data_IF_366345881852
#
_entry.id   IF_366345881852
#
_cell.length_a   1.000
_cell.length_b   1.000
_cell.length_c   1.000
_cell.angle_alpha   90.00
_cell.angle_beta   90.00
_cell.angle_gamma   90.00
#
_symmetry.space_group_name_H-M   'P 1'
#
loop_
_entity.id
_entity.type
_entity.pdbx_description
1 polymer ?
#
# COMPACT_ATOMS: atom_id res chain seq x y z
N UNK A 1 53.76 2.34 46.82
CA UNK A 1 54.11 2.04 44.86
C UNK A 1 52.87 1.33 44.45
N UNK A 2 53.36 0.03 44.44
CA UNK A 2 53.14 -1.02 43.33
C UNK A 2 51.40 -1.32 43.67
N UNK A 3 50.76 -1.21 44.47
CA UNK A 3 49.52 -1.38 44.55
C UNK A 3 48.58 -0.41 43.50
N UNK A 4 49.37 1.02 43.52
CA UNK A 4 48.64 2.34 43.01
C UNK A 4 48.56 1.94 41.28
N UNK A 5 49.68 0.96 41.45
CA UNK A 5 50.43 1.13 39.75
C UNK A 5 49.47 -0.47 39.06
N UNK A 6 49.24 -1.39 39.91
CA UNK A 6 48.50 -2.52 39.87
C UNK A 6 46.97 -2.56 39.84
N UNK A 7 46.04 -1.06 40.10
CA UNK A 7 44.70 -0.75 40.22
C UNK A 7 44.88 0.06 39.03
N UNK A 8 45.58 0.65 38.28
CA UNK A 8 45.50 1.31 37.43
C UNK A 8 45.46 0.71 35.86
N UNK A 9 46.39 -0.24 36.43
CA UNK A 9 46.37 -1.54 35.18
C UNK A 9 45.08 -2.42 34.75
N UNK A 10 44.41 -2.97 36.26
CA UNK A 10 43.42 -3.31 36.16
C UNK A 10 42.32 -2.90 35.56
N UNK A 11 42.13 -1.10 35.86
CA UNK A 11 41.26 0.06 35.18
C UNK A 11 41.16 -0.37 33.80
N UNK A 12 42.62 -0.06 33.37
CA UNK A 12 42.86 -0.01 32.03
C UNK A 12 42.74 -1.13 30.74
N UNK A 13 43.07 -2.43 31.53
CA UNK A 13 42.09 -3.45 31.17
C UNK A 13 41.02 -3.89 31.01
N UNK A 14 40.16 -3.61 32.07
CA UNK A 14 38.73 -3.17 31.75
C UNK A 14 38.25 -2.85 31.12
N UNK A 15 38.51 -1.52 31.42
CA UNK A 15 38.24 -0.27 30.34
C UNK A 15 38.10 -0.86 28.43
N UNK A 16 38.95 -1.19 28.35
CA UNK A 16 39.68 -1.97 26.91
C UNK A 16 39.15 -3.26 26.46
N UNK A 17 38.80 -4.32 27.97
CA UNK A 17 37.90 -5.39 27.67
C UNK A 17 36.72 -5.00 27.17
N UNK A 18 35.90 -3.90 27.87
CA UNK A 18 34.43 -3.12 27.28
C UNK A 18 34.18 -2.36 25.75
N UNK A 19 35.73 -1.98 26.01
CA UNK A 19 35.88 -0.97 24.51
C UNK A 19 35.69 -1.88 23.11
N UNK A 20 36.24 -3.63 23.53
CA UNK A 20 36.78 -4.70 22.69
C UNK A 20 35.47 -4.97 22.34
N UNK A 21 34.50 -5.76 23.52
CA UNK A 21 33.12 -6.25 23.58
C UNK A 21 32.08 -4.95 22.97
N UNK A 22 32.22 -3.94 22.54
CA UNK A 22 31.41 -2.88 22.13
C UNK A 22 31.83 -2.87 20.69
N UNK A 23 33.22 -2.87 19.96
CA UNK A 23 33.56 -3.00 18.84
C UNK A 23 33.40 -4.51 18.30
N UNK A 24 33.57 -5.57 18.75
CA UNK A 24 32.85 -6.64 18.61
C UNK A 24 31.17 -6.47 18.11
N UNK A 25 30.47 -6.23 19.39
CA UNK A 25 29.00 -6.01 18.86
C UNK A 25 28.58 -4.73 17.93
N UNK A 26 29.24 -4.18 17.69
CA UNK A 26 29.01 -2.73 16.34
C UNK A 26 29.02 -3.70 15.17
N UNK A 27 30.82 -4.48 15.28
CA UNK A 27 31.33 -5.02 13.41
C UNK A 27 30.22 -6.41 13.70
N UNK A 28 30.05 -7.16 14.47
CA UNK A 28 28.61 -8.69 14.20
C UNK A 28 27.25 -7.84 14.17
N UNK A 29 27.05 -6.71 14.46
CA UNK A 29 25.55 -5.74 14.12
C UNK A 29 26.02 -5.26 12.05
N UNK A 30 26.80 -4.74 12.14
CA UNK A 30 27.50 -4.22 10.59
C UNK A 30 27.38 -5.75 9.77
N UNK A 31 28.31 -6.56 10.15
CA UNK A 31 28.24 -7.73 9.37
C UNK A 31 27.12 -8.46 9.05
N UNK A 32 26.47 -8.94 10.20
CA UNK A 32 24.29 -9.30 10.16
C UNK A 32 23.69 -7.98 8.84
N UNK A 33 23.98 -6.77 8.67
CA UNK A 33 23.13 -5.86 8.20
C UNK A 33 23.95 -6.18 6.38
N UNK A 34 25.07 -6.32 6.28
CA UNK A 34 25.39 -6.78 5.15
C UNK A 34 24.84 -8.02 4.18
N UNK A 35 24.83 -9.27 5.38
CA UNK A 35 24.79 -10.19 5.39
C UNK A 35 22.63 -10.29 4.55
N UNK A 36 22.08 -9.67 5.44
CA UNK A 36 20.90 -9.17 5.45
C UNK A 36 20.69 -8.21 4.00
N UNK A 37 21.26 -7.27 3.79
CA UNK A 37 21.19 -6.81 2.68
C UNK A 37 21.77 -7.46 1.30
N UNK A 38 22.52 -8.09 1.24
CA UNK A 38 22.97 -9.58 0.43
C UNK A 38 22.10 -10.48 0.08
N UNK A 39 21.47 -10.88 0.95
CA UNK A 39 20.02 -12.04 1.19
C UNK A 39 18.88 -11.53 0.95
N UNK A 40 18.72 -10.26 0.88
CA UNK A 40 17.35 -9.26 0.79
C UNK A 40 16.86 -10.23 -0.56
N UNK A 41 16.74 -10.40 -1.57
CA UNK A 41 15.70 -11.20 -2.58
C UNK A 41 15.08 -12.58 -2.08
N UNK A 42 16.46 -13.37 -1.43
CA UNK A 42 15.98 -14.69 -1.13
C UNK A 42 14.86 -14.38 0.75
N UNK A 43 15.22 -13.35 1.74
CA UNK A 43 15.01 -13.22 2.25
C UNK A 43 13.53 -12.64 2.58
N UNK A 44 13.19 -11.74 1.25
CA UNK A 44 12.22 -10.80 1.08
C UNK A 44 10.55 -12.01 1.16
N UNK A 45 10.50 -12.67 0.39
CA UNK A 45 9.69 -13.63 0.31
C UNK A 45 8.95 -14.09 1.90
N UNK A 46 10.26 -14.81 2.34
CA UNK A 46 10.10 -15.38 4.24
C UNK A 46 9.39 -14.02 4.81
N UNK A 47 10.02 -12.93 4.70
CA UNK A 47 10.30 -11.62 5.21
C UNK A 47 8.32 -11.45 5.35
N UNK A 48 7.72 -11.54 3.86
CA UNK A 48 6.36 -11.16 3.84
C UNK A 48 5.36 -12.16 4.47
N UNK A 49 5.56 -13.59 4.57
CA UNK A 49 5.38 -14.46 4.77
C UNK A 49 4.93 -14.28 6.50
N UNK A 50 6.16 -13.97 6.83
CA UNK A 50 6.44 -13.62 8.63
C UNK A 50 5.32 -12.96 8.70
N UNK A 51 5.22 -11.39 8.14
CA UNK A 51 4.03 -10.59 8.52
C UNK A 51 2.67 -10.96 8.25
N UNK A 52 2.68 -11.41 7.34
CA UNK A 52 1.38 -12.41 6.98
C UNK A 52 0.91 -12.71 8.36
N UNK A 53 1.79 -14.12 8.36
CA UNK A 53 1.53 -15.06 9.48
C UNK A 53 1.11 -14.48 10.66
N UNK A 54 2.12 -12.85 11.27
CA UNK A 54 2.27 -12.01 12.78
C UNK A 54 0.24 -11.60 12.41
N UNK A 55 -0.21 -11.05 11.42
CA UNK A 55 -1.65 -10.54 11.10
C UNK A 55 -2.50 -11.78 11.24
N UNK A 56 -2.02 -12.45 10.37
CA UNK A 56 -3.76 -13.58 10.49
C UNK A 56 -3.69 -14.87 11.97
N UNK A 57 -2.17 -14.70 12.61
CA UNK A 57 -1.88 -15.42 13.72
C UNK A 57 -3.31 -15.45 14.64
N UNK A 58 -3.80 -13.73 15.41
CA UNK A 58 -4.70 -13.93 16.21
C UNK A 58 -6.04 -14.50 15.64
N UNK A 59 -6.06 -14.13 14.23
CA UNK A 59 -7.59 -15.04 14.20
C UNK A 59 -7.72 -16.37 14.13
N UNK A 60 -6.52 -17.15 13.53
CA UNK A 60 -6.05 -18.31 13.46
C UNK A 60 -6.60 -18.73 15.25
N UNK A 61 -5.50 -18.13 16.02
CA UNK A 61 -5.67 -18.55 17.49
C UNK A 61 -7.01 -18.18 17.88
N UNK A 62 -8.15 -17.43 17.74
CA UNK A 62 -9.46 -17.35 18.05
C UNK A 62 -10.49 -18.44 17.89
N UNK A 63 -10.07 -19.13 16.18
CA UNK A 63 -10.66 -20.00 15.76
C UNK A 63 -10.29 -21.08 16.35
N UNK A 64 -9.08 -21.33 16.58
CA UNK A 64 -8.56 -22.79 17.16
C UNK A 64 -9.08 -22.65 18.81
N UNK A 65 -9.31 -21.55 19.67
CA UNK A 65 -10.08 -22.01 20.54
C UNK A 65 -11.46 -21.85 20.37
N UNK A 66 -11.81 -21.55 19.61
CA UNK A 66 -13.27 -22.61 19.20
C UNK A 66 -13.56 -23.72 18.82
N UNK A 67 -12.19 -24.31 19.17
CA UNK A 67 -12.49 -26.25 18.58
C UNK A 67 -12.19 -26.35 17.30
N UNK A 68 -11.73 -25.35 15.97
CA UNK A 68 -11.50 -25.85 14.73
C UNK A 68 -10.09 -25.92 14.93
N UNK A 69 -9.84 -26.62 13.68
CA UNK A 69 -8.41 -27.43 13.78
C UNK A 69 -7.43 -25.90 12.79
N UNK A 70 -6.72 -25.94 13.31
CA UNK A 70 -5.90 -24.92 13.05
C UNK A 70 -5.33 -24.70 11.57
N UNK A 71 -5.13 -26.05 10.91
CA UNK A 71 -5.00 -26.51 9.38
C UNK A 71 -6.35 -25.98 8.42
N UNK A 72 -7.53 -26.18 9.19
CA UNK A 72 -8.73 -25.92 8.30
C UNK A 72 -8.52 -23.95 8.53
N UNK A 73 -8.08 -23.73 9.68
CA UNK A 73 -8.69 -22.45 9.58
C UNK A 73 -7.50 -21.44 8.51
N UNK A 74 -6.37 -22.00 8.06
CA UNK A 74 -5.07 -21.16 7.69
C UNK A 74 -5.47 -21.98 6.01
N UNK A 75 -5.88 -22.87 5.46
CA UNK A 75 -6.73 -23.58 4.55
C UNK A 75 -7.84 -22.65 4.16
N UNK A 76 -8.85 -22.09 4.97
CA UNK A 76 -9.86 -21.46 4.61
C UNK A 76 -9.73 -20.03 4.29
N UNK A 77 -8.49 -18.94 4.75
CA UNK A 77 -7.85 -18.30 4.14
C UNK A 77 -7.10 -18.26 2.85
N UNK A 78 -6.37 -19.29 2.87
CA UNK A 78 -5.71 -19.63 1.66
C UNK A 78 -6.67 -19.85 0.37
N UNK A 79 -8.01 -19.98 0.66
CA UNK A 79 -8.98 -20.65 -0.10
C UNK A 79 -10.05 -18.93 -0.68
N UNK A 80 -10.05 -18.09 0.87
CA UNK A 80 -10.77 -17.06 0.25
C UNK A 80 -10.14 -15.89 0.06
N UNK A 81 -8.27 -15.85 0.21
CA UNK A 81 -7.58 -15.35 -0.58
C UNK A 81 -7.56 -15.43 -2.17
N UNK A 82 -7.38 -16.83 -2.58
CA UNK A 82 -7.46 -17.02 -4.07
C UNK A 82 -9.07 -16.67 -4.69
N UNK A 83 -10.10 -17.19 -4.16
CA UNK A 83 -11.04 -17.07 -4.55
C UNK A 83 -11.34 -15.33 -4.68
N UNK A 84 -11.60 -14.57 -4.23
CA UNK A 84 -10.80 -12.68 -3.67
C UNK A 84 -10.31 -12.59 -5.33
N UNK A 85 -8.74 -12.89 -5.35
CA UNK A 85 -8.05 -12.18 -6.03
C UNK A 85 -8.56 -13.59 -7.92
N UNK A 86 -8.97 -14.29 -7.59
CA UNK A 86 -9.37 -14.85 -8.86
C UNK A 86 -10.42 -14.05 -9.06
N UNK A 87 -11.59 -13.38 -8.36
CA UNK A 87 -12.23 -12.88 -9.06
C UNK A 87 -12.11 -11.38 -9.17
N UNK A 88 -11.38 -11.15 -8.80
CA UNK A 88 -10.56 -9.71 -8.94
C UNK A 88 -9.99 -8.99 -10.36
N UNK A 89 -9.21 -10.84 -10.60
CA UNK A 89 -8.76 -10.80 -12.35
C UNK A 89 -9.54 -10.79 -12.84
N UNK A 90 -10.42 -11.68 -12.58
CA UNK A 90 -11.58 -12.07 -13.49
C UNK A 90 -12.64 -10.62 -14.19
N UNK A 91 -13.08 -9.98 -13.02
CA UNK A 91 -13.76 -8.98 -13.42
C UNK A 91 -12.77 -7.68 -13.99
N UNK A 92 -11.71 -7.79 -13.63
CA UNK A 92 -10.52 -6.70 -13.88
C UNK A 92 -10.32 -6.85 -15.34
N UNK A 93 -9.70 -8.37 -16.21
CA UNK A 93 -9.73 -8.83 -17.34
C UNK A 93 -10.74 -8.57 -17.96
N UNK A 94 -12.02 -9.03 -18.00
CA UNK A 94 -13.21 -8.56 -18.67
C UNK A 94 -13.66 -7.53 -18.62
N UNK A 95 -13.36 -6.31 -17.94
CA UNK A 95 -13.62 -4.92 -17.78
C UNK A 95 -12.39 -4.18 -18.76
N UNK A 96 -11.12 -4.68 -18.42
CA UNK A 96 -10.26 -3.68 -19.05
C UNK A 96 -10.08 -3.92 -20.79
N UNK A 97 -10.48 -5.49 -21.06
CA UNK A 97 -10.60 -6.14 -22.62
C UNK A 97 -11.68 -5.18 -23.45
N UNK A 98 -12.90 -5.05 -22.49
CA UNK A 98 -14.34 -4.29 -23.07
C UNK A 98 -14.16 -3.31 -23.37
N UNK A 99 -13.34 -2.17 -22.15
CA UNK A 99 -13.18 -0.43 -22.35
C UNK A 99 -12.58 -0.24 -23.10
N UNK A 100 -11.06 -1.16 -22.99
CA UNK A 100 -9.97 -0.52 -23.83
C UNK A 100 -10.04 -1.11 -25.47
N UNK A 101 -11.37 -1.94 -26.21
CA UNK A 101 -12.24 -2.05 -27.00
C UNK A 101 -13.08 -0.61 -27.76
N UNK A 102 -13.85 -0.35 -26.63
CA UNK A 102 -14.46 0.71 -26.70
C UNK A 102 -13.58 2.14 -26.80
N UNK A 103 -13.04 2.00 -26.06
CA UNK A 103 -12.05 3.09 -25.75
C UNK A 103 -11.36 3.72 -27.46
N UNK A 104 -10.52 2.61 -28.04
CA UNK A 104 -10.03 2.38 -29.41
C UNK A 104 -11.32 2.93 -30.34
N UNK A 105 -12.47 2.57 -30.13
CA UNK A 105 -13.35 3.10 -31.19
C UNK A 105 -14.15 4.73 -30.73
N UNK A 106 -14.25 4.65 -29.54
CA UNK A 106 -14.62 6.30 -29.04
C UNK A 106 -13.52 7.34 -29.24
N UNK A 107 -12.20 6.91 -29.25
CA UNK A 107 -11.19 8.03 -29.14
C UNK A 107 -11.38 8.46 -30.70
N UNK A 108 -11.28 7.79 -31.97
CA UNK A 108 -11.69 9.11 -32.97
C UNK A 108 -13.04 10.13 -33.36
N UNK A 109 -13.85 8.78 -32.43
CA UNK A 109 -15.16 10.04 -31.91
C UNK A 109 -14.81 10.92 -31.37
N UNK A 110 -14.17 10.75 -30.27
CA UNK A 110 -13.56 11.89 -29.52
C UNK A 110 -12.99 13.28 -30.53
N UNK A 111 -12.30 12.78 -31.08
CA UNK A 111 -11.16 13.68 -31.92
C UNK A 111 -12.16 14.32 -33.20
N UNK A 112 -13.35 13.64 -33.79
CA UNK A 112 -13.97 14.34 -34.55
C UNK A 112 -15.17 15.11 -34.26
N UNK A 113 -15.55 14.61 -32.90
CA UNK A 113 -16.09 16.05 -31.73
C UNK A 113 -15.52 16.78 -31.55
N UNK A 114 -14.13 17.03 -31.03
CA UNK A 114 -12.86 18.40 -30.43
C UNK A 114 -12.71 18.80 -32.07
N UNK A 115 -12.55 18.38 -33.09
CA UNK A 115 -12.24 18.96 -34.84
C UNK A 115 -13.49 19.80 -35.10
N UNK A 116 -14.85 19.36 -34.81
CA UNK A 116 -16.05 19.88 -35.03
C UNK A 116 -16.58 21.56 -34.10
N UNK A 117 -16.01 20.97 -32.58
CA UNK A 117 -15.96 22.22 -31.82
C UNK A 117 -14.78 23.46 -32.13
N UNK A 118 -13.62 23.04 -32.44
CA UNK A 118 -12.79 23.71 -33.31
C UNK A 118 -13.11 24.59 -34.38
N UNK A 119 -13.97 23.33 -35.18
CA UNK A 119 -14.46 24.44 -36.45
C UNK A 119 -15.80 25.10 -36.37
N UNK A 120 -16.40 25.08 -35.04
CA UNK A 120 -17.49 25.98 -35.58
C UNK A 120 -16.91 27.41 -34.23
N UNK A 121 -16.03 27.38 -33.46
CA UNK A 121 -15.58 28.18 -32.93
C UNK A 121 -14.69 29.22 -33.50
N UNK A 122 -14.16 28.25 -34.92
CA UNK A 122 -13.08 29.20 -35.87
C UNK A 122 -13.58 29.99 -36.71
N UNK A 123 -15.11 29.07 -36.79
CA UNK A 123 -15.60 29.85 -38.07
C UNK A 123 -16.80 31.38 -36.95
N UNK A 124 -16.85 31.01 -35.81
CA UNK A 124 -17.03 32.47 -35.16
C UNK A 124 -15.95 33.35 -35.09
N UNK A 125 -14.92 33.16 -35.00
CA UNK A 125 -14.47 34.15 -34.77
C UNK A 125 -13.10 34.79 -36.01
N UNK A 126 -13.53 34.11 -37.08
CA UNK A 126 -13.34 34.58 -38.76
C UNK A 126 -14.64 35.78 -38.93
N UNK A 127 -15.91 35.41 -38.50
CA UNK A 127 -16.62 36.10 -38.36
C UNK A 127 -16.26 37.73 -37.55
N UNK A 128 -15.82 37.66 -36.36
CA UNK A 128 -15.54 38.83 -35.42
C UNK A 128 -14.42 39.57 -35.90
N UNK A 129 -12.99 38.57 -36.28
CA UNK A 129 -11.66 38.97 -36.21
C UNK A 129 -11.23 38.79 -37.82
N UNK A 130 -12.10 39.38 -39.06
CA UNK A 130 -11.10 38.94 -40.02
C UNK A 130 -9.82 39.23 -40.61
N UNK A 131 -8.92 39.78 -39.71
CA UNK A 131 -7.77 40.40 -40.33
C UNK A 131 -6.66 39.11 -39.25
N UNK A 132 -7.59 38.45 -38.38
CA UNK A 132 -6.70 37.25 -37.60
C UNK A 132 -6.55 36.37 -38.47
N UNK A 133 -5.20 35.29 -38.65
CA UNK A 133 -5.01 34.24 -39.38
C UNK A 133 -5.53 33.03 -38.22
N UNK A 134 -6.72 32.73 -38.91
CA UNK A 134 -7.88 31.37 -38.07
C UNK A 134 -7.44 30.45 -38.50
N UNK A 135 -6.92 30.05 -39.65
CA UNK A 135 -6.78 28.87 -40.49
C UNK A 135 -5.56 27.96 -40.11
N UNK A 136 -4.37 28.93 -40.06
CA UNK A 136 -3.06 28.32 -39.14
C UNK A 136 -3.06 28.36 -37.58
N UNK A 137 -3.90 28.45 -36.92
CA UNK A 137 -4.63 28.43 -35.84
C UNK A 137 -5.69 26.92 -35.61
N UNK A 138 -6.68 27.41 -36.14
CA UNK A 138 -6.99 25.77 -36.63
C UNK A 138 -6.18 24.46 -36.75
N UNK A 139 -5.77 24.68 -37.84
CA UNK A 139 -4.70 23.34 -38.59
C UNK A 139 -3.68 22.79 -37.43
N UNK A 140 -3.11 24.11 -36.77
CA UNK A 140 -2.10 23.60 -35.09
C UNK A 140 -2.85 22.61 -34.08
N UNK A 141 -4.62 23.42 -33.98
CA UNK A 141 -5.15 23.04 -32.93
C UNK A 141 -5.37 21.64 -33.26
N UNK A 142 -6.03 21.15 -34.57
CA UNK A 142 -6.62 20.03 -35.19
C UNK A 142 -4.99 18.90 -34.79
N UNK A 143 -3.92 19.35 -35.61
CA UNK A 143 -3.07 18.59 -35.28
C UNK A 143 -2.70 18.10 -34.22
N UNK A 144 -2.46 19.16 -33.16
CA UNK A 144 -2.12 18.75 -31.67
C UNK A 144 -3.67 18.08 -31.02
N UNK A 145 -4.90 18.02 -31.20
CA UNK A 145 -5.74 17.23 -31.19
C UNK A 145 -5.52 15.60 -31.35
N UNK A 146 -4.98 15.47 -32.29
CA UNK A 146 -5.00 14.13 -33.71
C UNK A 146 -3.41 13.34 -32.81
N UNK A 147 -2.55 13.79 -32.69
CA UNK A 147 -1.18 13.91 -31.78
C UNK A 147 -1.61 13.48 -30.59
N UNK A 148 -2.18 14.58 -30.04
CA UNK A 148 -2.77 13.99 -28.40
C UNK A 148 -3.37 12.81 -28.44
N UNK A 149 -3.96 12.32 -29.23
CA UNK A 149 -5.04 11.47 -29.19
C UNK A 149 -4.29 10.06 -29.58
N UNK A 150 -3.67 9.84 -30.34
CA UNK A 150 -2.70 9.51 -30.63
C UNK A 150 -1.93 8.82 -29.56
N UNK A 151 -1.53 9.61 -28.96
CA UNK A 151 -0.13 9.75 -28.34
C UNK A 151 -0.97 9.07 -26.45
N UNK A 152 -1.89 9.18 -26.43
CA UNK A 152 -2.80 8.62 -25.34
C UNK A 152 -3.62 7.10 -25.94
N UNK A 153 -3.98 6.98 -26.88
CA UNK A 153 -4.42 5.48 -26.96
C UNK A 153 -2.74 4.67 -27.44
N UNK A 154 -1.66 5.18 -27.61
CA UNK A 154 -0.60 4.20 -27.56
C UNK A 154 -0.02 4.63 -26.47
N UNK A 155 0.20 5.27 -25.32
CA UNK A 155 0.29 4.88 -23.82
C UNK A 155 -0.93 4.32 -23.01
N UNK A 156 -2.54 4.15 -23.47
CA UNK A 156 -3.31 3.21 -23.14
C UNK A 156 -3.12 2.05 -23.26
N UNK A 157 -2.50 1.60 -24.92
CA UNK A 157 -2.38 -0.01 -25.00
C UNK A 157 -0.83 0.07 -24.40
N UNK A 158 0.44 1.01 -24.20
CA UNK A 158 1.06 0.21 -23.52
C UNK A 158 1.42 0.25 -22.19
N UNK A 159 0.43 1.33 -21.40
CA UNK A 159 -0.05 0.52 -20.25
C UNK A 159 -0.27 -0.56 -19.91
N UNK A 160 -1.45 -1.34 -20.98
CA UNK A 160 -2.12 -2.36 -20.96
C UNK A 160 -1.36 -3.53 -21.71
N UNK A 161 -0.73 -3.53 -22.60
CA UNK A 161 0.85 -4.63 -22.64
C UNK A 161 1.57 -4.97 -21.41
N UNK A 162 2.23 -3.64 -20.71
CA UNK A 162 3.00 -3.37 -19.32
C UNK A 162 2.08 -4.51 -18.71
N UNK A 163 0.77 -4.49 -18.44
CA UNK A 163 0.22 -4.80 -17.47
C UNK A 163 -0.06 -6.41 -17.44
N UNK A 164 -0.66 -6.56 -19.04
CA UNK A 164 0.08 -7.84 -19.55
C UNK A 164 1.16 -8.58 -18.85
N UNK A 165 2.29 -8.08 -19.62
CA UNK A 165 3.76 -8.55 -19.07
C UNK A 165 3.66 -8.61 -17.93
N UNK A 166 3.16 -7.79 -17.24
CA UNK A 166 3.38 -7.74 -15.94
C UNK A 166 2.68 -9.33 -15.15
N UNK A 167 1.14 -9.68 -15.56
CA UNK A 167 0.72 -10.42 -15.37
C UNK A 167 1.74 -11.70 -15.80
N UNK A 168 2.15 -12.24 -17.08
CA UNK A 168 3.03 -12.93 -17.77
C UNK A 168 4.10 -13.68 -17.16
N UNK A 169 4.76 -12.30 -16.80
CA UNK A 169 6.20 -12.10 -15.43
C UNK A 169 5.81 -12.81 -14.06
N UNK A 170 4.81 -12.51 -13.80
CA UNK A 170 4.21 -13.25 -12.39
C UNK A 170 4.03 -14.20 -12.72
N UNK A 171 3.93 -15.26 -13.84
CA UNK A 171 3.97 -16.52 -14.22
C UNK A 171 5.14 -17.06 -13.47
N UNK A 172 6.45 -16.20 -13.82
CA UNK A 172 8.23 -16.61 -13.72
C UNK A 172 8.18 -16.25 -12.22
N UNK A 173 7.57 -15.43 -11.49
CA UNK A 173 7.50 -15.25 -10.06
C UNK A 173 6.56 -15.70 -9.35
N UNK A 174 6.06 -17.25 -10.12
CA UNK A 174 5.59 -18.09 -9.17
C UNK A 174 6.06 -18.75 -8.33
N UNK A 175 7.46 -18.95 -8.49
CA UNK A 175 7.97 -19.51 -7.71
C UNK A 175 8.22 -18.87 -6.25
N UNK A 176 8.15 -17.18 -5.95
CA UNK A 176 8.16 -16.68 -5.12
C UNK A 176 6.69 -16.44 -4.40
N UNK A 177 5.45 -16.33 -5.19
CA UNK A 177 4.23 -16.74 -4.19
C UNK A 177 4.14 -17.87 -3.64
N UNK A 178 4.88 -18.98 -4.40
CA UNK A 178 4.92 -20.39 -3.43
C UNK A 178 5.75 -20.53 -2.55
N UNK A 179 6.69 -19.96 -2.40
CA UNK A 179 7.62 -20.12 -1.43
C UNK A 179 6.53 -18.87 -0.10
N UNK A 180 6.37 -17.82 -0.77
CA UNK A 180 5.69 -16.95 0.26
C UNK A 180 4.45 -17.80 1.18
N UNK A 181 3.43 -18.51 0.25
CA UNK A 181 2.74 -19.52 0.65
C UNK A 181 2.88 -20.35 1.40
N UNK A 182 3.94 -21.23 1.33
CA UNK A 182 4.55 -22.26 1.97
C UNK A 182 4.60 -22.06 3.11
N UNK A 183 5.93 -20.90 3.25
CA UNK A 183 6.41 -19.83 4.39
C UNK A 183 5.33 -20.00 5.44
N UNK A 184 4.22 -18.68 4.62
CA UNK A 184 3.14 -18.10 5.27
C UNK A 184 2.08 -19.23 6.34
N UNK A 185 2.03 -20.98 5.27
CA UNK A 185 1.50 -21.93 5.80
C UNK A 185 2.26 -22.51 7.37
N UNK A 186 3.41 -22.56 6.82
CA UNK A 186 4.12 -23.24 8.28
C UNK A 186 4.75 -22.46 9.23
N UNK A 187 4.97 -21.15 8.95
CA UNK A 187 5.03 -19.68 9.59
C UNK A 187 3.69 -20.15 10.87
N UNK A 188 2.30 -19.91 10.62
CA UNK A 188 0.83 -19.70 11.18
C UNK A 188 1.12 -21.73 11.66
N UNK A 189 1.57 -22.68 11.24
CA UNK A 189 0.75 -24.07 11.53
C UNK A 189 2.00 -23.88 13.00
N UNK A 190 3.13 -23.58 12.73
CA UNK A 190 4.08 -23.49 13.67
C UNK A 190 4.62 -22.37 14.58
N UNK A 191 3.43 -21.64 14.60
CA UNK A 191 3.88 -20.30 15.44
C UNK A 191 3.90 -19.93 16.89
N UNK A 192 3.61 -20.97 17.34
CA UNK A 192 3.27 -21.58 18.93
C UNK A 192 4.70 -22.03 19.47
N UNK A 193 5.28 -22.88 18.41
CA UNK A 193 6.94 -23.29 18.71
C UNK A 193 7.49 -22.39 18.05
N UNK A 194 7.59 -21.06 17.55
CA UNK A 194 8.33 -20.24 17.36
C UNK A 194 8.31 -19.58 18.08
N UNK A 195 7.18 -18.92 18.93
CA UNK A 195 7.02 -17.96 19.65
C UNK A 195 8.01 -18.86 20.94
N UNK A 196 7.93 -20.07 20.98
CA UNK A 196 8.43 -20.93 22.29
C UNK A 196 9.76 -20.65 21.68
N UNK A 197 10.68 -21.11 21.08
CA UNK A 197 11.53 -21.11 20.64
C UNK A 197 12.49 -19.45 20.31
N UNK A 198 11.78 -18.35 20.43
CA UNK A 198 12.48 -16.99 20.50
C UNK A 198 12.15 -16.76 22.26
N UNK A 199 11.43 -17.20 22.77
CA UNK A 199 11.62 -17.05 24.43
C UNK A 199 12.87 -17.22 25.00
N UNK A 200 13.31 -18.64 24.23
CA UNK A 200 14.33 -19.57 25.07
C UNK A 200 15.53 -18.68 24.29
N UNK A 201 15.26 -17.82 23.40
CA UNK A 201 17.15 -17.46 22.70
C UNK A 201 17.39 -16.04 23.71
N UNK A 202 16.45 -15.28 24.51
CA UNK A 202 16.20 -14.60 25.40
C UNK A 202 17.03 -14.75 26.61
N UNK A 203 18.17 -14.19 27.02
CA UNK A 203 18.11 -14.48 28.59
C UNK A 203 17.37 -13.67 29.56
N UNK A 204 17.67 -14.55 30.45
CA UNK A 204 16.29 -15.32 31.66
C UNK A 204 16.02 -13.54 32.11
N UNK A 205 16.78 -12.95 32.06
CA UNK A 205 16.54 -11.47 33.14
C UNK A 205 15.97 -10.46 32.07
N UNK A 206 15.90 -10.93 30.93
CA UNK A 206 15.23 -10.06 30.11
C UNK A 206 13.51 -10.69 29.60
N UNK A 207 13.31 -11.59 30.40
CA UNK A 207 11.84 -12.46 29.80
C UNK A 207 10.81 -11.72 29.62
N UNK A 208 10.53 -10.93 30.86
CA UNK A 208 9.70 -9.96 31.19
C UNK A 208 9.62 -8.67 30.24
N UNK A 209 10.32 -8.22 29.62
CA UNK A 209 10.69 -7.00 29.03
C UNK A 209 10.17 -7.42 27.49
N UNK A 210 10.78 -8.92 27.19
CA UNK A 210 10.69 -8.81 25.79
C UNK A 210 9.24 -9.22 25.58
N UNK A 211 8.70 -10.21 26.14
CA UNK A 211 7.27 -10.40 26.31
C UNK A 211 6.47 -9.22 26.57
N UNK A 212 6.19 -8.13 27.48
CA UNK A 212 5.73 -6.71 27.63
C UNK A 212 5.62 -6.18 26.02
N UNK A 213 6.91 -5.98 25.18
CA UNK A 213 7.63 -5.65 24.02
C UNK A 213 6.64 -5.98 22.92
N UNK A 214 6.83 -7.45 22.93
CA UNK A 214 5.87 -8.15 22.31
C UNK A 214 4.83 -8.08 22.22
N UNK A 215 3.79 -7.91 23.17
CA UNK A 215 2.59 -8.09 23.46
C UNK A 215 2.13 -6.61 22.84
N UNK A 216 2.73 -6.04 23.99
CA UNK A 216 2.76 -4.39 23.15
C UNK A 216 2.44 -3.91 21.15
N UNK A 217 3.33 -4.59 20.86
CA UNK A 217 3.52 -4.13 19.57
C UNK A 217 2.35 -5.09 19.01
N UNK A 218 2.17 -6.10 18.99
CA UNK A 218 1.04 -6.88 18.62
C UNK A 218 -0.21 -6.26 18.80
N UNK A 219 -0.85 -5.71 19.96
CA UNK A 219 -1.70 -4.90 19.90
C UNK A 219 -1.87 -3.45 19.48
N UNK A 220 -0.88 -3.03 19.22
CA UNK A 220 -0.37 -1.97 18.43
C UNK A 220 -0.87 -2.77 16.50
N UNK A 221 -0.07 -3.21 16.00
CA UNK A 221 -0.18 -4.17 14.87
C UNK A 221 -1.75 -4.23 14.70
N UNK A 222 -2.41 -5.06 15.50
CA UNK A 222 -4.02 -5.62 15.38
C UNK A 222 -5.00 -4.91 15.54
N UNK A 223 -4.78 -3.72 16.29
CA UNK A 223 -5.44 -2.74 16.32
C UNK A 223 -5.70 -1.66 15.03
N UNK A 224 -4.37 -1.36 14.68
CA UNK A 224 -3.93 -0.38 13.15
C UNK A 224 -4.99 -1.15 11.90
N UNK A 225 -4.44 -2.77 11.67
CA UNK A 225 -4.95 -3.25 10.50
C UNK A 225 -6.47 -3.16 10.37
N UNK A 226 -7.01 -3.66 11.87
CA UNK A 226 -8.16 -3.77 11.80
C UNK A 226 -8.98 -2.68 11.85
N UNK A 227 -8.58 -1.48 12.31
CA UNK A 227 -9.23 -0.17 12.22
C UNK A 227 -8.86 0.18 10.39
N UNK A 228 -7.59 -0.15 9.84
CA UNK A 228 -7.63 -0.10 8.53
C UNK A 228 -8.52 -0.58 7.37
N UNK A 229 -8.97 -1.73 8.31
CA UNK A 229 -9.36 -2.44 7.27
C UNK A 229 -11.18 -2.37 7.16
N UNK A 230 -11.12 -1.91 8.31
CA UNK A 230 -13.20 -0.86 8.75
C UNK A 230 -12.51 0.56 8.07
N UNK A 231 -11.94 1.58 8.01
CA UNK A 231 -11.86 2.34 7.23
C UNK A 231 -12.00 1.99 5.71
N UNK A 232 -10.94 1.47 5.48
CA UNK A 232 -11.06 0.76 3.91
C UNK A 232 -12.59 0.61 3.40
N UNK A 233 -12.83 -0.66 3.87
CA UNK A 233 -14.30 -0.84 3.46
C UNK A 233 -15.44 0.23 3.99
N UNK A 234 -15.20 1.30 4.38
CA UNK A 234 -16.06 2.47 4.70
C UNK A 234 -15.99 3.55 3.68
N UNK A 235 -14.87 3.81 3.47
CA UNK A 235 -14.50 4.78 2.30
C UNK A 235 -14.87 3.66 0.96
N UNK A 236 -14.48 2.62 0.42
CA UNK A 236 -15.13 1.98 -0.28
C UNK A 236 -16.68 2.08 -0.74
N UNK A 237 -17.60 1.72 0.22
CA UNK A 237 -18.71 1.90 1.04
C UNK A 237 -19.89 2.68 0.25
N UNK A 238 -19.33 4.06 1.03
CA UNK A 238 -19.37 5.63 0.70
C UNK A 238 -19.10 5.70 -0.27
N UNK A 239 -18.02 5.56 -0.88
CA UNK A 239 -17.73 5.80 -2.49
C UNK A 239 -19.00 5.46 -3.71
N UNK A 240 -18.91 4.07 -3.28
CA UNK A 240 -20.06 3.03 -4.38
C UNK A 240 -21.46 3.61 -3.89
N UNK A 241 -21.62 3.83 -3.09
CA UNK A 241 -23.06 4.41 -2.77
C UNK A 241 -23.13 6.01 -3.21
N UNK A 242 -22.36 6.75 -2.91
CA UNK A 242 -22.16 7.77 -3.93
C UNK A 242 -22.29 8.18 -5.37
N UNK A 243 -21.66 7.18 -6.25
CA UNK A 243 -21.64 7.52 -6.94
C UNK A 243 -23.00 6.21 -7.84
N UNK A 244 -23.27 5.25 -7.04
CA UNK A 244 -24.68 4.92 -7.15
C UNK A 244 -26.11 5.95 -7.68
N UNK A 245 -25.52 6.67 -6.45
CA UNK A 245 -26.89 7.62 -6.27
C UNK A 245 -27.06 9.00 -7.28
N UNK A 246 -25.42 8.81 -8.14
CA UNK A 246 -25.51 10.10 -9.17
C UNK A 246 -25.88 9.08 -10.29
N UNK A 247 -25.89 7.95 -10.59
CA UNK A 247 -26.38 7.17 -12.10
C UNK A 247 -25.12 6.46 -12.19
N UNK A 248 -23.57 6.60 -12.33
CA UNK A 248 -22.69 5.96 -12.40
C UNK A 248 -22.66 4.76 -12.59
N UNK A 249 -22.57 4.00 -13.90
CA UNK A 249 -22.74 2.77 -14.61
C UNK A 249 -21.30 1.89 -13.28
N UNK A 250 -20.44 2.77 -13.72
CA UNK A 250 -18.69 2.03 -13.40
C UNK A 250 -18.79 2.44 -11.20
N UNK A 251 -20.01 2.35 -10.72
CA UNK A 251 -20.05 2.97 -8.75
C UNK A 251 -19.18 1.55 -8.60
N UNK A 252 -19.93 0.55 -8.87
CA UNK A 252 -19.05 -0.60 -7.89
C UNK A 252 -17.70 -0.54 -8.21
N UNK A 253 -17.17 -1.17 -9.37
CA UNK A 253 -15.96 -0.72 -9.19
C UNK A 253 -14.65 0.26 -8.94
N UNK A 254 -15.37 1.17 -8.98
CA UNK A 254 -14.77 2.76 -8.40
C UNK A 254 -15.03 2.88 -6.69
N UNK A 255 -15.71 1.91 -6.46
CA UNK A 255 -15.64 2.01 -4.63
C UNK A 255 -14.64 0.58 -4.50
N UNK A 256 -14.54 -0.10 -5.27
CA UNK A 256 -13.89 -1.67 -4.75
C UNK A 256 -12.38 -1.16 -4.89
N UNK A 257 -11.94 -0.44 -5.76
CA UNK A 257 -10.35 0.11 -6.03
C UNK A 257 -10.44 1.35 -4.86
N UNK A 258 -11.30 2.09 -5.01
CA UNK A 258 -10.94 3.13 -3.91
C UNK A 258 -10.78 2.64 -2.73
N UNK A 259 -11.47 1.91 -2.14
CA UNK A 259 -11.86 0.95 -1.05
C UNK A 259 -10.44 0.16 -0.45
N UNK A 260 -9.85 -0.72 -1.62
CA UNK A 260 -8.72 -1.42 -1.75
C UNK A 260 -7.66 -0.69 -2.15
N UNK A 261 -7.37 0.38 -2.59
CA UNK A 261 -6.58 1.73 -2.25
C UNK A 261 -6.43 2.01 -1.30
N UNK A 262 -7.22 2.12 -0.40
CA UNK A 262 -7.62 2.90 0.71
C UNK A 262 -6.99 2.39 1.57
N UNK A 263 -6.31 0.67 1.67
CA UNK A 263 -5.48 0.08 2.39
C UNK A 263 -4.45 0.72 2.53
N UNK A 264 -3.28 1.42 1.86
CA UNK A 264 -2.36 2.34 1.65
C UNK A 264 -2.85 3.94 1.79
N UNK A 265 -2.52 4.48 3.13
CA UNK A 265 -3.05 5.75 3.49
C UNK A 265 -2.06 6.41 2.78
N UNK A 266 -2.71 7.80 2.22
CA UNK A 266 -2.08 9.17 1.36
C UNK A 266 -1.76 8.63 0.09
N UNK A 267 -1.50 7.30 -0.16
CA UNK A 267 -1.34 7.04 -1.73
C UNK A 267 -2.96 6.22 -2.31
N UNK A 268 -3.55 5.45 -1.70
CA UNK A 268 -4.73 5.33 -2.04
C UNK A 268 -5.83 5.86 -2.63
N UNK A 269 -6.28 7.12 -1.87
CA UNK A 269 -6.91 8.28 -2.30
C UNK A 269 -6.39 8.57 -3.80
N UNK A 270 -4.79 8.73 -3.63
CA UNK A 270 -4.69 9.68 -5.12
C UNK A 270 -4.77 8.40 -6.39
N UNK A 271 -4.52 6.97 -6.21
CA UNK A 271 -5.29 5.89 -6.79
C UNK A 271 -6.36 5.92 -7.55
N UNK A 272 -7.33 6.23 -6.30
CA UNK A 272 -9.02 6.44 -6.50
C UNK A 272 -9.41 7.50 -7.43
N UNK A 273 -8.28 8.74 -6.77
CA UNK A 273 -8.55 10.03 -7.89
C UNK A 273 -8.45 9.72 -9.25
N UNK A 274 -7.18 9.28 -9.51
CA UNK A 274 -6.35 8.60 -10.88
C UNK A 274 -7.61 7.71 -11.71
N UNK A 275 -7.80 6.68 -11.09
CA UNK A 275 -8.69 5.81 -11.73
C UNK A 275 -10.37 6.11 -12.14
N UNK A 276 -10.47 6.80 -10.93
CA UNK A 276 -11.97 7.35 -11.28
C UNK A 276 -12.16 8.61 -12.34
N UNK A 277 -11.30 9.43 -12.37
CA UNK A 277 -11.08 10.57 -13.16
C UNK A 277 -11.17 9.91 -14.80
N UNK A 278 -9.82 9.05 -15.01
CA UNK A 278 -10.06 8.59 -16.11
C UNK A 278 -11.00 7.78 -16.37
N UNK A 279 -11.87 7.01 -15.86
CA UNK A 279 -12.91 6.53 -16.08
C UNK A 279 -14.21 7.08 -16.77
N UNK A 280 -14.08 8.38 -15.35
CA UNK A 280 -15.51 9.42 -16.12
C UNK A 280 -15.03 9.91 -17.18
N UNK A 281 -13.92 10.36 -17.68
CA UNK A 281 -13.60 11.11 -18.86
C UNK A 281 -13.73 10.27 -19.94
N UNK A 282 -13.34 8.88 -20.01
CA UNK A 282 -13.71 8.17 -21.13
C UNK A 282 -15.55 7.14 -21.24
N UNK A 283 -16.14 7.38 -20.04
CA UNK A 283 -17.07 6.65 -19.85
C UNK A 283 -18.69 7.44 -19.96
N UNK A 284 -18.36 8.76 -19.83
CA UNK A 284 -19.53 9.36 -19.33
C UNK A 284 -19.93 10.53 -20.11
N UNK A 285 -20.77 10.48 -20.61
CA UNK A 285 -21.10 11.99 -21.86
C UNK A 285 -22.06 12.77 -20.72
N UNK A 286 -22.08 14.49 -20.44
CA UNK A 286 -21.36 15.20 -21.35
C UNK A 286 -20.32 14.74 -20.24
N UNK A 287 -18.61 14.49 -20.76
CA UNK A 287 -17.27 14.59 -19.74
C UNK A 287 -16.82 15.70 -18.91
N UNK A 288 -17.18 16.49 -18.97
CA UNK A 288 -16.81 17.29 -17.67
C UNK A 288 -17.50 17.21 -16.90
N UNK A 289 -18.73 16.95 -16.93
CA UNK A 289 -20.02 17.29 -15.88
C UNK A 289 -20.20 15.98 -14.98
N UNK A 290 -19.71 14.53 -15.62
CA UNK A 290 -19.15 13.23 -15.09
C UNK A 290 -17.95 13.42 -14.16
N UNK A 291 -16.79 14.18 -15.08
CA UNK A 291 -15.80 14.05 -14.17
C UNK A 291 -15.38 15.11 -12.97
N UNK A 292 -15.88 16.27 -12.91
CA UNK A 292 -16.42 17.08 -12.13
C UNK A 292 -17.28 16.85 -10.68
N UNK A 293 -18.19 15.85 -11.21
CA UNK A 293 -19.29 15.30 -10.23
C UNK A 293 -17.98 14.23 -9.34
N UNK A 294 -17.25 13.10 -10.32
CA UNK A 294 -16.78 11.94 -9.75
C UNK A 294 -15.51 12.56 -8.66
N UNK A 295 -14.79 13.67 -9.07
CA UNK A 295 -13.91 14.22 -8.42
C UNK A 295 -14.45 14.93 -7.11
N UNK A 296 -15.54 15.27 -6.89
CA UNK A 296 -16.43 16.23 -6.10
C UNK A 296 -16.61 14.99 -5.11
N UNK A 297 -17.00 14.05 -5.38
CA UNK A 297 -17.57 12.64 -4.60
C UNK A 297 -16.49 12.22 -4.14
N UNK A 298 -15.14 11.85 -4.65
CA UNK A 298 -13.70 11.75 -3.94
C UNK A 298 -13.13 12.22 -3.85
N UNK A 299 -13.03 13.51 -3.59
CA UNK A 299 -12.65 14.71 -2.72
C UNK A 299 -13.40 14.65 -1.49
N UNK A 300 -14.91 14.70 -1.68
CA UNK A 300 -15.68 14.71 -0.80
C UNK A 300 -15.39 13.53 0.45
N UNK A 301 -15.21 12.36 -0.01
CA UNK A 301 -15.22 10.94 0.47
C UNK A 301 -13.33 10.98 1.07
N UNK A 302 -13.31 11.57 0.74
CA UNK A 302 -11.45 11.92 1.44
C UNK A 302 -11.76 13.29 2.25
N UNK A 303 -12.24 13.64 2.08
CA UNK A 303 -12.11 14.72 3.14
C UNK A 303 -13.32 14.01 4.41
N UNK A 304 -14.02 13.18 4.24
CA UNK A 304 -14.86 12.66 5.45
C UNK A 304 -13.97 11.14 5.77
N UNK A 305 -13.37 11.12 5.31
CA UNK A 305 -12.01 10.25 5.66
C UNK A 305 -10.86 10.70 7.00
N UNK A 306 -10.40 11.95 6.05
CA UNK A 306 -9.56 12.55 6.96
C UNK A 306 -9.94 13.11 7.91
N UNK A 307 -11.29 13.99 8.30
CA UNK A 307 -11.96 14.74 9.66
C UNK A 307 -12.57 13.62 10.76
N UNK A 308 -13.59 12.61 10.05
CA UNK A 308 -14.17 11.77 10.24
C UNK A 308 -13.85 10.34 10.76
N UNK A 309 -14.05 9.48 9.60
CA UNK A 309 -13.72 7.86 9.37
C UNK A 309 -12.70 7.88 10.31
N UNK A 310 -11.48 8.09 9.76
CA UNK A 310 -10.00 7.53 10.24
C UNK A 310 -9.65 7.83 11.65
N UNK A 311 -9.96 9.26 12.06
CA UNK A 311 -9.84 9.57 13.70
C UNK A 311 -10.54 8.89 14.50
N UNK A 312 -11.99 8.30 13.60
CA UNK A 312 -13.01 7.73 14.99
C UNK A 312 -12.79 6.25 15.01
N UNK A 313 -11.84 5.66 13.86
CA UNK A 313 -11.75 4.26 14.06
C UNK A 313 -10.50 3.78 14.44
N UNK A 314 -9.04 4.58 13.49
CA UNK A 314 -7.78 4.38 14.29
C UNK A 314 -7.69 4.84 15.14
N UNK A 315 -8.29 6.09 15.62
CA UNK A 315 -8.17 6.99 17.05
C UNK A 315 -6.97 8.18 16.81
N UNK A 316 -6.39 8.39 18.06
CA UNK A 316 -5.66 9.59 18.45
C UNK A 316 -4.31 8.52 18.71
N UNK A 317 -3.83 7.54 18.17
CA UNK A 317 -3.06 6.62 17.90
C UNK A 317 -1.65 7.26 17.35
N UNK A 318 -1.50 8.09 16.52
CA UNK A 318 -0.87 8.17 15.50
C UNK A 318 -0.79 9.21 14.96
N UNK A 319 -0.16 10.60 16.10
CA UNK A 319 0.19 11.85 15.56
C UNK A 319 1.45 11.89 14.87
N UNK A 320 1.48 11.20 13.76
CA UNK A 320 2.42 11.43 13.16
C UNK A 320 2.39 12.36 11.95
N UNK A 321 3.66 13.24 11.69
CA UNK A 321 3.77 14.47 10.91
C UNK A 321 3.35 13.66 9.51
N UNK A 322 2.62 14.40 8.54
CA UNK A 322 1.98 13.87 7.34
C UNK A 322 3.71 13.54 6.00
N UNK A 323 4.46 14.02 6.39
CA UNK A 323 5.86 13.92 5.69
C UNK A 323 7.07 12.60 6.67
N UNK A 324 6.76 12.54 7.71
CA UNK A 324 6.92 11.29 8.52
C UNK A 324 6.07 10.07 7.63
N UNK A 325 4.81 10.16 7.49
CA UNK A 325 3.93 9.15 7.03
C UNK A 325 4.48 9.09 5.53
N UNK A 326 4.82 9.80 4.80
CA UNK A 326 5.79 9.68 3.33
C UNK A 326 6.42 9.14 3.27
N UNK A 327 7.74 9.56 4.25
CA UNK A 327 8.79 8.72 4.20
C UNK A 327 8.63 7.31 4.66
N UNK A 328 7.87 6.96 6.02
CA UNK A 328 7.61 5.47 6.65
C UNK A 328 7.42 4.90 5.56
N UNK A 329 6.49 5.24 4.76
CA UNK A 329 5.46 4.31 3.16
C UNK A 329 6.53 4.47 2.14
N UNK A 330 7.58 5.05 1.72
CA UNK A 330 8.55 5.08 0.94
C UNK A 330 9.69 4.09 1.16
N UNK A 331 9.94 3.99 2.74
CA UNK A 331 10.90 2.70 2.92
C UNK A 331 10.20 1.70 3.09
N UNK A 332 8.94 1.55 3.14
CA UNK A 332 7.97 0.25 3.54
C UNK A 332 8.09 -0.26 1.99
N UNK A 333 7.70 0.65 0.70
CA UNK A 333 8.01 0.14 -0.44
C UNK A 333 9.12 -0.19 -0.91
N UNK A 334 10.40 0.43 -0.81
CA UNK A 334 11.58 0.47 -0.95
C UNK A 334 11.44 -1.34 -0.44
N UNK A 335 11.49 -1.40 0.65
CA UNK A 335 12.03 -3.04 1.50
C UNK A 335 11.22 -4.44 1.08
N UNK A 336 10.18 -4.06 0.95
CA UNK A 336 8.70 -5.21 1.12
C UNK A 336 7.59 -4.57 -0.14
N UNK A 337 7.79 -3.98 -1.09
CA UNK A 337 6.80 -2.93 -1.70
C UNK A 337 5.31 -2.35 -1.02
N UNK A 338 4.35 -3.08 -1.82
CA UNK A 338 2.73 -2.83 -1.26
C UNK A 338 2.67 -3.03 -0.11
N UNK A 339 2.91 -4.49 0.25
CA UNK A 339 2.99 -5.06 1.94
C UNK A 339 3.85 -4.34 2.78
N UNK A 340 5.16 -3.81 2.35
CA UNK A 340 5.84 -2.84 3.35
C UNK A 340 5.31 -1.55 3.25
N UNK A 341 4.56 -0.90 2.64
CA UNK A 341 3.82 0.35 2.71
C UNK A 341 2.56 0.22 3.65
N UNK A 342 1.84 -0.92 3.47
CA UNK A 342 0.81 -1.33 5.13
C UNK A 342 1.38 -1.27 6.07
N UNK A 343 2.37 -2.01 6.13
CA UNK A 343 3.01 -2.60 7.88
C UNK A 343 3.58 -1.17 7.86
N UNK A 344 3.80 -0.11 6.80
CA UNK A 344 5.30 0.71 7.84
C UNK A 344 4.68 1.85 8.85
N UNK A 345 3.49 2.02 8.83
CA UNK A 345 2.78 3.10 9.42
C UNK A 345 3.28 2.58 11.10
N UNK A 346 2.33 1.16 11.13
CA UNK A 346 2.21 0.72 12.55
C UNK A 346 3.92 -0.26 12.98
N UNK A 347 4.48 -0.35 12.12
CA UNK A 347 5.77 -0.67 12.64
C UNK A 347 6.87 0.27 12.74
N UNK A 348 6.28 1.66 12.41
CA UNK A 348 7.04 3.03 13.11
C UNK A 348 6.62 3.43 14.21
N UNK A 349 5.55 3.12 14.72
CA UNK A 349 4.56 4.09 15.62
C UNK A 349 5.23 2.72 16.58
N UNK A 350 5.60 1.65 16.56
CA UNK A 350 5.81 0.73 17.81
C UNK A 350 7.16 0.85 17.32
N UNK A 351 8.27 1.09 16.84
CA UNK A 351 9.51 1.43 17.13
C UNK A 351 9.89 3.08 17.80
N UNK A 352 8.89 3.83 17.25
CA UNK A 352 9.09 5.31 18.21
C UNK A 352 7.96 4.82 19.77
N UNK A 353 7.30 3.92 20.26
CA UNK A 353 6.76 3.76 21.42
C UNK A 353 8.49 2.85 22.30
N UNK A 354 8.81 1.80 21.77
CA UNK A 354 10.05 1.34 22.36
C UNK A 354 11.12 2.35 22.16
N UNK A 355 11.38 3.40 21.36
CA UNK A 355 12.67 4.05 21.75
C UNK A 355 11.97 5.06 23.13
N UNK A 356 11.13 5.26 23.06
CA UNK A 356 10.17 6.47 23.80
C UNK A 356 10.46 5.49 25.25
N UNK A 357 10.35 4.26 25.57
CA UNK A 357 9.85 3.49 26.74
C UNK A 357 11.49 3.58 27.24
N UNK A 358 12.31 3.21 26.63
CA UNK A 358 14.07 2.96 26.36
C UNK A 358 14.45 4.13 26.91
N UNK A 359 14.55 5.49 26.19
CA UNK A 359 14.96 6.97 26.98
C UNK A 359 13.64 7.51 28.09
N UNK A 360 12.87 6.40 28.63
CA UNK A 360 12.45 6.98 29.71
C UNK A 360 11.13 8.18 29.58
N UNK A 361 10.89 8.39 28.51
CA UNK A 361 9.82 9.14 27.74
C UNK A 361 8.57 8.27 28.18
N UNK A 362 7.38 8.23 28.87
CA UNK A 362 6.09 7.59 29.27
C UNK A 362 5.27 8.03 28.42
N UNK A 363 5.82 7.35 27.24
CA UNK A 363 4.05 7.47 25.94
C UNK A 363 2.89 7.37 26.75
N UNK A 364 2.09 7.88 27.30
CA UNK A 364 0.82 6.85 27.58
C UNK A 364 0.47 6.21 26.34
N UNK A 365 0.43 4.97 26.15
CA UNK A 365 -0.96 4.31 25.30
C UNK A 365 -2.20 4.67 25.82
N UNK A 366 -2.89 5.23 24.98
CA UNK A 366 -5.05 5.28 25.13
C UNK A 366 -5.57 4.83 23.42
#
# INVERSE_FOLDING_TARGET
MKETVKRKLERKIGKQSEILKMVLIYCGVAAVLLLVFWLKAVLLPFLIAFVLAYLLNPTVDYFEKKGVKRVLVILSYFLVIFSVVTVLLLVFIDFTAKEIMVLQKKLPYVSGKIEKIIEEYSLKAEKIFPNSKPAELKSLLIENTQKLTAEISKSIVGMFSNLINWISSAAGSLMNVLIVLFSLFYLLKDWKKIKGAVKKLAPASYHGMVEKLASSVSFQINRYIRGQIVVASAVGLITMLSLYFLGFEYYFILGVITGLSNLIPVIGPFIGMCVGTALSFFIHEPFLNGVVKVLGVLLSVQLLDNILISPLIIGKAVKIHPVTVLIVLSFGWYFLGILGMLISIPFYTTMKFVVAEIYGFHVQVK
#
